data_IF_426166716730
#
_entry.id   IF_426166716730
#
_cell.length_a   1.000
_cell.length_b   1.000
_cell.length_c   1.000
_cell.angle_alpha   90.00
_cell.angle_beta   90.00
_cell.angle_gamma   90.00
#
_symmetry.space_group_name_H-M   'P 1'
#
loop_
_entity.id
_entity.type
_entity.pdbx_description
1 polymer ?
#
# COMPACT_ATOMS: atom_id res chain seq x y z
N UNK A 1 -11.00 -66.43 2.70
CA UNK A 1 -10.38 -65.60 3.74
C UNK A 1 -9.31 -65.06 3.51
N UNK A 2 -8.93 -63.82 3.08
CA UNK A 2 -7.62 -62.93 3.06
C UNK A 2 -7.76 -61.84 4.50
N UNK A 3 -6.77 -62.05 4.88
CA UNK A 3 -6.19 -61.25 5.93
C UNK A 3 -5.33 -60.41 5.48
N UNK A 4 -6.07 -59.09 5.91
CA UNK A 4 -5.26 -57.32 5.38
C UNK A 4 -4.65 -57.07 6.62
N UNK A 5 -3.04 -56.86 5.89
CA UNK A 5 -2.12 -56.62 6.80
C UNK A 5 -2.38 -55.21 7.61
N UNK A 6 -2.26 -54.89 8.95
CA UNK A 6 -1.91 -54.14 9.76
C UNK A 6 -0.70 -53.22 9.58
N UNK A 7 -0.68 -51.60 9.51
CA UNK A 7 -0.01 -50.91 9.50
C UNK A 7 0.61 -50.46 10.75
N UNK A 8 2.03 -50.11 11.05
CA UNK A 8 2.32 -49.89 11.97
C UNK A 8 1.89 -48.75 12.98
N UNK A 9 1.91 -48.99 13.92
CA UNK A 9 1.95 -47.60 14.90
C UNK A 9 2.98 -46.08 14.89
N UNK A 10 2.54 -45.48 13.99
CA UNK A 10 3.72 -43.80 13.87
C UNK A 10 3.38 -43.91 15.38
N UNK A 11 4.68 -43.76 16.09
CA UNK A 11 4.70 -42.87 17.02
C UNK A 11 5.16 -41.22 17.07
N UNK A 12 4.33 -40.72 17.36
CA UNK A 12 4.04 -39.07 17.85
C UNK A 12 5.19 -38.66 18.61
N UNK A 13 5.87 -37.68 18.65
CA UNK A 13 6.98 -37.44 18.95
C UNK A 13 6.56 -36.47 20.12
N UNK A 14 7.24 -36.43 21.27
CA UNK A 14 6.21 -35.91 22.36
C UNK A 14 6.22 -34.13 22.10
N UNK A 15 5.78 -33.39 22.15
CA UNK A 15 6.16 -32.05 22.52
C UNK A 15 6.73 -31.40 23.26
N UNK A 16 7.82 -30.74 22.75
CA UNK A 16 8.64 -29.66 24.10
C UNK A 16 7.64 -29.10 24.67
N UNK A 17 8.22 -28.86 25.83
CA UNK A 17 7.42 -28.26 26.91
C UNK A 17 8.02 -27.07 27.02
N UNK A 18 7.76 -25.61 26.21
CA UNK A 18 7.36 -24.48 26.60
C UNK A 18 7.84 -24.25 28.06
N UNK A 19 8.70 -23.93 28.89
CA UNK A 19 9.43 -23.14 29.79
C UNK A 19 8.36 -21.83 29.95
N UNK A 20 7.33 -21.73 31.11
CA UNK A 20 6.65 -20.58 30.96
C UNK A 20 7.64 -19.28 31.42
N UNK A 21 8.19 -18.47 30.90
CA UNK A 21 8.99 -17.25 31.91
C UNK A 21 8.32 -16.48 32.43
N UNK A 22 7.26 -16.63 33.01
CA UNK A 22 6.44 -15.52 33.33
C UNK A 22 6.59 -15.23 35.08
N UNK A 23 7.57 -15.59 35.30
CA UNK A 23 7.49 -15.06 36.71
C UNK A 23 8.06 -13.33 36.52
N UNK A 24 7.12 -12.17 36.83
CA UNK A 24 7.26 -11.20 37.24
C UNK A 24 8.25 -11.09 39.07
N UNK A 25 9.63 -10.90 38.62
CA UNK A 25 10.73 -10.59 39.95
C UNK A 25 9.90 -9.32 40.75
N UNK A 26 9.16 -9.48 41.30
CA UNK A 26 9.39 -8.11 42.60
C UNK A 26 9.58 -7.65 43.49
N UNK A 27 10.53 -7.05 44.08
CA UNK A 27 11.13 -6.41 45.03
C UNK A 27 10.37 -6.25 46.41
N UNK A 28 10.94 -6.24 47.39
CA UNK A 28 10.46 -6.22 48.60
C UNK A 28 9.47 -5.03 48.79
N UNK A 29 8.86 -3.95 47.66
CA UNK A 29 8.35 -2.65 47.66
C UNK A 29 7.56 -2.82 46.89
N UNK A 30 7.40 -3.87 45.94
CA UNK A 30 6.55 -3.53 45.23
C UNK A 30 6.95 -3.19 43.58
N UNK A 31 7.76 -3.10 43.17
CA UNK A 31 8.41 -2.91 42.25
C UNK A 31 8.78 -3.76 41.07
N UNK A 32 8.24 -3.71 39.69
CA UNK A 32 9.14 -4.74 38.69
C UNK A 32 10.25 -4.13 38.83
N UNK A 33 11.32 -6.02 38.41
CA UNK A 33 12.64 -5.38 38.42
C UNK A 33 12.66 -6.07 37.20
N UNK A 34 13.51 -5.63 36.08
CA UNK A 34 14.07 -6.31 35.20
C UNK A 34 15.37 -6.74 35.05
N UNK A 35 15.40 -7.67 34.68
CA UNK A 35 17.40 -8.40 34.82
C UNK A 35 17.96 -7.13 33.65
N UNK A 36 19.07 -6.94 33.94
CA UNK A 36 20.08 -6.20 33.38
C UNK A 36 20.41 -4.58 33.43
N UNK A 37 19.41 -3.90 33.98
CA UNK A 37 19.79 -2.93 34.73
C UNK A 37 20.62 -2.48 35.89
N UNK A 38 21.68 -1.66 35.70
CA UNK A 38 22.21 -1.16 37.19
C UNK A 38 21.85 -0.13 37.49
N UNK A 39 21.30 -0.09 38.53
CA UNK A 39 20.66 1.35 39.43
C UNK A 39 21.92 2.35 39.33
N UNK A 40 21.47 3.63 38.72
CA UNK A 40 22.61 5.01 38.81
C UNK A 40 21.93 5.31 39.93
N UNK A 41 22.68 5.32 41.35
CA UNK A 41 22.17 6.36 42.53
C UNK A 41 22.00 7.74 42.43
N UNK A 42 21.55 8.14 42.34
CA UNK A 42 20.94 9.65 42.16
C UNK A 42 21.69 10.41 43.39
N UNK A 43 23.10 11.25 43.17
CA UNK A 43 23.68 11.98 44.25
C UNK A 43 22.28 13.37 44.38
N UNK A 44 22.22 13.49 45.86
CA UNK A 44 21.76 14.87 46.53
C UNK A 44 22.22 15.95 45.95
N UNK A 45 22.17 16.40 44.73
CA UNK A 45 22.34 18.12 44.42
C UNK A 45 20.99 18.75 44.53
N UNK A 46 20.80 19.97 45.67
CA UNK A 46 20.09 20.70 45.87
C UNK A 46 19.71 21.20 43.99
N UNK A 47 18.30 21.48 43.69
CA UNK A 47 18.00 22.35 42.64
C UNK A 47 17.17 23.08 43.00
N UNK A 48 17.58 24.65 42.53
CA UNK A 48 17.14 25.70 42.55
C UNK A 48 15.49 25.79 41.70
N UNK A 49 14.33 26.43 42.06
CA UNK A 49 13.09 26.16 41.09
C UNK A 49 13.10 26.30 40.02
N UNK A 50 13.42 25.96 38.63
CA UNK A 50 13.30 26.14 37.61
C UNK A 50 12.06 26.71 37.17
N UNK A 51 11.80 27.97 36.73
CA UNK A 51 11.07 28.91 36.09
C UNK A 51 10.23 28.60 35.22
N UNK A 52 9.13 28.07 35.21
CA UNK A 52 8.50 27.64 34.02
C UNK A 52 8.44 28.87 32.87
N UNK A 53 8.82 27.67 31.45
CA UNK A 53 8.68 28.49 30.39
C UNK A 53 7.65 27.52 29.62
N UNK A 54 6.67 28.49 29.89
CA UNK A 54 5.25 28.14 29.13
C UNK A 54 5.55 29.06 27.70
N UNK A 55 6.91 28.25 26.97
CA UNK A 55 6.80 29.01 25.48
C UNK A 55 7.67 27.98 24.53
N UNK A 56 6.44 26.63 24.51
CA UNK A 56 6.25 25.50 23.08
C UNK A 56 5.65 26.29 22.34
N UNK A 57 6.33 27.10 21.79
CA UNK A 57 5.81 27.13 20.23
C UNK A 57 5.07 25.61 19.42
N UNK A 58 3.90 26.14 19.16
CA UNK A 58 3.33 25.22 18.46
C UNK A 58 3.91 26.20 17.07
N UNK A 59 5.05 24.89 16.20
CA UNK A 59 5.33 25.48 15.41
C UNK A 59 4.57 25.16 14.71
N UNK A 60 3.05 25.35 14.09
CA UNK A 60 2.19 25.21 13.03
C UNK A 60 2.93 25.92 12.11
N UNK A 61 3.99 25.55 11.53
CA UNK A 61 4.23 26.16 10.34
C UNK A 61 3.51 25.41 8.94
N UNK A 62 2.54 26.47 8.95
CA UNK A 62 1.49 25.89 7.79
C UNK A 62 2.09 25.70 6.36
N UNK A 63 2.77 24.35 6.12
CA UNK A 63 3.25 24.60 5.00
C UNK A 63 3.16 24.89 4.20
N UNK A 64 3.53 26.41 3.69
CA UNK A 64 2.76 27.34 2.32
C UNK A 64 2.68 25.84 1.17
N UNK A 65 1.33 25.41 0.64
CA UNK A 65 1.23 25.01 -0.47
C UNK A 65 1.59 25.55 -1.59
N UNK A 66 2.99 24.89 -2.49
CA UNK A 66 3.10 25.23 -3.94
C UNK A 66 2.23 24.76 -4.86
N UNK A 67 0.75 25.76 -4.54
CA UNK A 67 -0.10 25.36 -5.56
C UNK A 67 0.43 24.64 -7.28
N UNK A 68 1.47 25.06 -7.65
CA UNK A 68 2.69 24.67 -8.99
C UNK A 68 2.47 23.37 -8.72
N UNK A 69 2.95 22.75 -8.15
CA UNK A 69 3.21 21.46 -7.44
C UNK A 69 2.35 20.19 -7.47
N UNK A 70 2.26 19.28 -7.89
CA UNK A 70 1.14 17.94 -7.74
C UNK A 70 1.12 17.78 -6.35
N UNK A 71 0.12 17.48 -5.63
CA UNK A 71 0.04 17.66 -4.47
C UNK A 71 -0.21 15.84 -3.50
N UNK A 72 0.43 15.27 -3.50
CA UNK A 72 0.36 14.17 -2.86
C UNK A 72 0.04 13.83 -0.94
N UNK A 73 -1.17 13.06 -1.14
CA UNK A 73 -1.76 12.73 0.15
C UNK A 73 -1.11 11.43 0.76
N UNK A 74 -0.59 11.35 1.63
CA UNK A 74 0.04 9.94 1.90
C UNK A 74 -0.44 9.45 3.58
N UNK A 75 -1.18 8.25 3.72
CA UNK A 75 -1.90 8.27 4.92
C UNK A 75 -1.06 7.83 5.32
N UNK A 76 -1.13 7.91 6.81
CA UNK A 76 0.11 7.33 8.03
C UNK A 76 -1.22 6.52 9.28
N UNK A 77 -0.90 5.94 9.65
CA UNK A 77 -0.92 5.44 11.41
C UNK A 77 -1.50 3.55 11.54
N UNK A 78 -1.56 3.59 12.60
CA UNK A 78 -2.07 2.00 13.38
C UNK A 78 -1.41 0.88 12.37
N UNK A 79 -0.23 0.56 12.16
CA UNK A 79 0.64 -0.64 11.47
C UNK A 79 1.14 -0.27 9.89
N UNK A 80 0.65 1.10 9.13
CA UNK A 80 1.40 1.79 8.46
C UNK A 80 2.52 1.70 8.34
N UNK A 81 3.66 1.40 7.38
CA UNK A 81 4.80 1.65 7.52
C UNK A 81 5.50 2.04 6.40
N UNK A 82 5.14 2.61 5.33
CA UNK A 82 5.71 1.95 4.08
C UNK A 82 5.44 3.96 3.46
N UNK A 83 4.65 5.15 4.41
CA UNK A 83 4.88 5.93 4.03
C UNK A 83 5.50 6.95 3.92
N UNK A 84 7.23 7.06 4.12
CA UNK A 84 8.21 7.65 3.96
C UNK A 84 8.77 7.09 3.07
N UNK A 85 9.08 6.33 2.23
CA UNK A 85 9.46 5.73 0.98
C UNK A 85 8.49 6.33 -0.18
N UNK A 86 6.63 6.22 -0.02
CA UNK A 86 5.74 6.92 -0.35
C UNK A 86 6.40 8.58 -0.66
N UNK A 87 6.33 9.34 0.41
CA UNK A 87 6.79 10.63 0.61
C UNK A 87 8.06 10.83 -0.43
N UNK A 88 9.06 9.88 -0.03
CA UNK A 88 10.46 9.83 -0.84
C UNK A 88 10.71 9.82 -2.44
N UNK A 89 9.85 8.57 -2.68
CA UNK A 89 9.43 8.53 -4.36
C UNK A 89 8.24 10.13 -4.55
N UNK A 90 7.29 10.56 -4.30
CA UNK A 90 6.91 11.93 -4.95
C UNK A 90 7.58 12.98 -4.86
N UNK A 91 8.56 13.43 -4.05
CA UNK A 91 9.60 14.25 -3.71
C UNK A 91 10.57 13.83 -5.17
N UNK A 92 11.13 12.75 -5.14
CA UNK A 92 12.19 12.61 -6.01
C UNK A 92 11.37 13.34 -7.72
N UNK A 93 9.72 12.72 -8.10
CA UNK A 93 9.79 13.00 -9.56
C UNK A 93 8.85 14.72 -8.86
N UNK A 94 9.38 15.46 -7.88
CA UNK A 94 9.19 17.06 -7.89
C UNK A 94 8.25 17.10 -7.49
N UNK A 95 7.36 16.65 -7.26
CA UNK A 95 5.71 16.79 -6.31
C UNK A 95 5.73 16.71 -4.98
N UNK A 96 4.71 17.50 -4.44
CA UNK A 96 4.86 17.62 -2.75
C UNK A 96 3.68 16.59 -2.14
N UNK A 97 5.05 16.17 -0.99
CA UNK A 97 3.96 15.28 -0.50
C UNK A 97 4.17 15.29 0.87
N UNK A 98 2.48 14.84 1.57
CA UNK A 98 2.22 15.33 2.59
C UNK A 98 1.43 13.89 3.31
N UNK A 99 2.78 13.68 4.66
CA UNK A 99 2.01 12.61 5.43
C UNK A 99 0.98 13.25 6.20
N UNK A 100 -0.22 11.88 6.17
CA UNK A 100 -1.06 12.40 7.48
C UNK A 100 -1.98 11.43 8.14
N UNK A 101 -1.42 11.05 9.34
CA UNK A 101 -2.03 10.32 10.30
C UNK A 101 -3.79 10.67 9.71
N UNK A 102 -4.33 8.99 9.35
CA UNK A 102 -5.65 8.50 9.36
C UNK A 102 -6.65 9.67 10.23
N UNK A 103 -6.35 9.81 11.85
CA UNK A 103 -7.64 10.75 12.58
C UNK A 103 -7.39 12.04 12.11
N UNK A 104 -6.64 12.65 11.35
CA UNK A 104 -6.44 14.08 11.01
C UNK A 104 -7.67 14.19 10.31
N UNK A 105 -7.74 13.23 8.92
CA UNK A 105 -8.68 13.08 7.85
C UNK A 105 -10.18 12.50 8.53
N UNK A 106 -9.87 11.44 9.46
CA UNK A 106 -11.04 11.11 9.30
C UNK A 106 -11.76 12.03 10.84
N UNK A 107 -11.67 12.98 11.11
CA UNK A 107 -12.09 13.60 12.37
C UNK A 107 -12.17 15.33 11.43
N UNK A 108 -12.09 15.16 10.39
CA UNK A 108 -12.05 16.50 9.55
C UNK A 108 -10.80 17.89 9.20
N UNK A 109 -9.79 17.40 10.64
CA UNK A 109 -8.69 18.30 10.16
C UNK A 109 -8.22 18.60 8.48
N UNK A 110 -8.00 17.36 8.05
CA UNK A 110 -7.43 17.62 6.70
C UNK A 110 -8.03 17.26 5.83
N UNK A 111 -8.54 17.79 4.73
CA UNK A 111 -9.73 17.63 3.95
C UNK A 111 -8.60 16.69 2.56
N UNK A 112 -9.04 15.82 2.50
CA UNK A 112 -8.42 14.80 0.94
C UNK A 112 -8.67 15.94 -0.04
N UNK A 113 -9.42 16.18 -0.66
CA UNK A 113 -9.76 17.27 -1.83
C UNK A 113 -8.74 18.30 -1.71
N UNK A 114 -7.91 18.69 -0.93
CA UNK A 114 -7.01 19.67 -1.10
C UNK A 114 -5.55 19.01 -2.11
N UNK A 115 -6.58 17.88 -1.96
CA UNK A 115 -5.03 17.19 -2.79
C UNK A 115 -5.36 16.22 -4.39
N UNK A 116 -4.11 15.59 -5.25
CA UNK A 116 -4.75 15.55 -6.52
C UNK A 116 -4.48 13.91 -5.93
N UNK A 117 -3.54 13.36 -5.36
CA UNK A 117 -3.39 12.22 -5.22
C UNK A 117 -3.60 11.28 -4.12
N UNK A 118 -4.14 10.47 -3.64
CA UNK A 118 -4.97 9.61 -1.95
C UNK A 118 -3.78 8.80 -2.08
N UNK A 119 -2.80 8.10 -1.34
CA UNK A 119 -2.14 7.26 -1.08
C UNK A 119 -2.25 6.38 -0.12
N UNK A 120 -2.39 5.08 0.11
CA UNK A 120 -2.60 4.11 0.79
C UNK A 120 -1.66 3.25 0.79
N UNK A 121 -0.72 3.66 1.67
CA UNK A 121 0.97 2.87 1.88
C UNK A 121 0.61 1.19 2.18
N UNK A 122 1.90 0.54 2.27
CA UNK A 122 2.00 -0.88 2.46
C UNK A 122 2.30 -1.15 4.51
N UNK A 123 2.01 -1.95 4.88
CA UNK A 123 2.30 -2.47 6.34
C UNK A 123 1.18 -3.20 6.69
N UNK A 124 0.98 -3.26 8.00
CA UNK A 124 -0.22 -3.94 8.40
C UNK A 124 -1.05 -3.29 9.44
N UNK A 125 -2.28 -2.83 8.56
CA UNK A 125 -3.02 -2.20 9.28
C UNK A 125 -3.93 -2.73 10.19
N UNK A 126 -3.84 -1.87 11.22
CA UNK A 126 -4.61 -2.62 13.03
C UNK A 126 -4.06 -3.85 12.85
N UNK A 127 -2.88 -4.18 12.89
CA UNK A 127 -2.11 -5.61 12.68
C UNK A 127 -2.76 -6.91 11.89
N UNK A 128 -3.29 -6.54 11.10
CA UNK A 128 -4.13 -7.34 10.41
C UNK A 128 -4.84 -8.57 11.01
N UNK A 129 -5.41 -8.27 12.35
CA UNK A 129 -6.22 -9.17 13.20
C UNK A 129 -7.10 -10.09 12.42
N UNK A 130 -7.73 -9.26 12.02
CA UNK A 130 -9.31 -10.10 11.17
C UNK A 130 -9.24 -10.18 9.87
N UNK A 131 -8.09 -9.82 9.05
CA UNK A 131 -7.51 -10.49 7.78
C UNK A 131 -6.56 -9.21 7.49
N UNK A 132 -5.82 -8.79 6.54
CA UNK A 132 -5.13 -7.44 5.62
C UNK A 132 -6.15 -6.86 5.44
N UNK A 133 -5.90 -5.50 6.09
CA UNK A 133 -6.76 -4.17 5.69
C UNK A 133 -8.17 -4.19 6.09
N UNK A 134 -8.95 -5.33 6.78
CA UNK A 134 -10.30 -5.29 6.77
C UNK A 134 -10.57 -4.52 7.96
N UNK A 135 -9.83 -3.99 9.35
CA UNK A 135 -10.05 -3.25 9.63
C UNK A 135 -10.41 -1.84 9.40
N UNK A 136 -9.02 -1.03 8.85
CA UNK A 136 -8.78 -0.10 7.88
C UNK A 136 -10.28 -0.15 7.07
N UNK A 137 -10.46 -0.75 6.16
CA UNK A 137 -11.73 -0.79 4.90
C UNK A 137 -13.01 -0.61 6.09
N UNK A 138 -13.00 -1.30 6.90
CA UNK A 138 -14.51 -1.19 7.77
C UNK A 138 -14.48 0.53 8.62
N UNK A 139 -13.40 0.99 8.96
CA UNK A 139 -13.30 2.33 9.29
C UNK A 139 -13.59 3.48 8.45
N UNK A 140 -13.34 2.89 7.28
CA UNK A 140 -13.09 4.24 5.98
C UNK A 140 -14.74 3.91 5.63
N UNK A 141 -15.59 2.74 5.55
CA UNK A 141 -16.60 2.57 5.03
C UNK A 141 -17.90 2.96 6.29
N UNK A 142 -17.81 2.60 7.36
CA UNK A 142 -18.70 2.92 8.06
C UNK A 142 -18.43 4.12 9.18
N UNK A 143 -17.18 4.45 9.70
CA UNK A 143 -17.12 5.76 10.70
C UNK A 143 -17.88 6.94 9.78
N UNK A 144 -18.73 7.66 10.45
CA UNK A 144 -19.13 8.85 9.94
C UNK A 144 -18.45 9.88 10.72
N UNK A 145 -18.12 11.29 10.23
CA UNK A 145 -18.12 12.80 10.58
C UNK A 145 -19.10 13.31 11.06
N UNK A 146 -18.90 14.48 11.70
CA UNK A 146 -20.04 15.10 12.14
C UNK A 146 -20.91 15.57 11.08
N UNK A 147 -20.85 15.57 9.88
CA UNK A 147 -21.79 15.64 8.72
C UNK A 147 -22.39 14.82 8.67
N UNK A 148 -21.85 13.04 9.04
CA UNK A 148 -22.79 12.25 8.57
C UNK A 148 -22.15 11.69 7.56
N UNK A 149 -21.36 12.06 6.92
CA UNK A 149 -20.21 11.05 5.79
C UNK A 149 -19.37 10.38 6.15
N UNK A 150 -18.79 9.43 5.14
CA UNK A 150 -18.10 8.61 5.65
C UNK A 150 -16.99 8.85 5.01
N UNK A 151 -15.48 8.52 5.22
CA UNK A 151 -14.30 8.87 4.20
C UNK A 151 -14.54 8.19 2.66
N UNK A 152 -15.34 6.59 2.97
CA UNK A 152 -15.60 6.09 1.38
C UNK A 152 -16.26 6.91 0.53
N UNK A 153 -17.33 8.18 1.10
CA UNK A 153 -17.97 8.49 0.39
C UNK A 153 -17.07 10.02 -0.13
N UNK A 154 -15.97 10.37 0.28
CA UNK A 154 -15.11 11.61 0.14
C UNK A 154 -14.31 10.94 -0.86
N UNK A 155 -13.61 9.59 -0.52
CA UNK A 155 -12.99 9.27 -1.47
C UNK A 155 -13.60 8.81 -2.94
N UNK A 156 -15.11 8.28 -2.95
CA UNK A 156 -15.70 8.93 -4.39
C UNK A 156 -15.95 9.87 -4.89
N UNK A 157 -15.95 11.05 -4.05
CA UNK A 157 -16.08 12.12 -4.31
C UNK A 157 -15.12 12.64 -4.93
N UNK A 158 -14.13 12.06 -4.41
CA UNK A 158 -12.94 12.72 -5.05
C UNK A 158 -12.29 11.86 -6.27
N UNK A 159 -12.54 10.55 -6.38
CA UNK A 159 -12.27 9.59 -7.58
C UNK A 159 -13.28 10.32 -8.80
N UNK A 160 -14.67 11.01 -8.40
CA UNK A 160 -15.63 11.43 -9.68
C UNK A 160 -15.00 12.67 -9.86
N UNK A 161 -14.48 13.61 -8.99
CA UNK A 161 -13.87 14.91 -9.77
C UNK A 161 -12.37 14.90 -10.43
N UNK A 162 -12.44 13.75 -10.98
CA UNK A 162 -11.15 13.37 -11.67
C UNK A 162 -9.72 12.90 -10.72
N UNK A 163 -9.63 13.13 -9.53
CA UNK A 163 -8.26 12.75 -8.97
C UNK A 163 -7.69 11.43 -8.77
N UNK A 164 -6.67 10.83 -8.06
CA UNK A 164 -5.82 9.75 -8.34
C UNK A 164 -5.88 8.61 -6.84
N UNK A 165 -6.01 7.84 -6.43
CA UNK A 165 -5.73 7.15 -6.02
C UNK A 165 -5.23 5.63 -6.08
N UNK A 166 -3.80 5.76 -5.24
CA UNK A 166 -3.14 4.24 -4.82
C UNK A 166 -2.88 3.67 -3.63
N UNK A 167 -2.90 2.70 -4.20
CA UNK A 167 -2.96 1.33 -3.12
C UNK A 167 -1.65 0.38 -2.98
N UNK A 168 -0.45 0.57 -2.24
CA UNK A 168 0.02 -0.45 -2.12
C UNK A 168 0.04 -1.98 -0.93
N UNK A 169 0.20 -3.14 -1.59
CA UNK A 169 0.47 -3.99 -0.72
C UNK A 169 -0.80 -3.80 0.42
N UNK A 170 -0.53 -3.59 1.79
CA UNK A 170 -2.10 -3.39 2.18
C UNK A 170 -2.68 -2.21 1.85
N UNK A 171 -2.65 -1.04 1.34
CA UNK A 171 -3.36 -0.55 0.94
C UNK A 171 -4.22 -1.04 -0.42
N UNK A 172 -3.65 -1.67 -1.27
CA UNK A 172 -3.87 -2.40 -2.33
C UNK A 172 -5.13 -3.75 -1.80
N UNK A 173 -5.60 -4.47 -0.56
CA UNK A 173 -5.88 -5.53 0.30
C UNK A 173 -7.22 -4.20 0.97
N UNK A 174 -7.19 -2.89 1.17
CA UNK A 174 -7.77 -2.07 1.86
C UNK A 174 -9.08 -1.66 0.62
N UNK A 175 -8.17 -0.80 -0.88
CA UNK A 175 -8.72 -0.35 -1.86
C UNK A 175 -10.04 -1.83 -2.28
N UNK A 176 -9.23 -3.33 -2.17
CA UNK A 176 -10.08 -4.15 -3.05
C UNK A 176 -11.38 -4.20 -1.70
N UNK A 177 -11.23 -4.33 -0.55
CA UNK A 177 -12.38 -4.55 0.76
C UNK A 177 -13.33 -3.04 0.57
N UNK A 178 -12.60 -2.34 0.15
CA UNK A 178 -13.55 -0.98 -0.40
C UNK A 178 -14.44 -1.12 -1.22
N UNK A 179 -14.44 -2.22 -2.32
CA UNK A 179 -15.12 -2.42 -3.93
C UNK A 179 -14.38 -0.95 -4.88
N UNK A 180 -13.54 -0.86 -4.17
CA UNK A 180 -12.77 0.42 -5.61
C UNK A 180 -11.96 -0.09 -6.44
N UNK A 181 -11.44 -1.39 -6.56
CA UNK A 181 -11.30 -2.32 -7.14
C UNK A 181 -11.72 -3.83 -7.39
N UNK A 182 -11.93 -4.31 -8.47
CA UNK A 182 -12.05 -3.49 -9.45
C UNK A 182 -13.05 -2.26 -9.81
N UNK A 183 -14.12 -2.24 -9.20
CA UNK A 183 -15.48 -1.72 -9.33
C UNK A 183 -16.24 -1.85 -10.98
N UNK A 184 -16.64 -3.04 -11.41
CA UNK A 184 -16.95 -3.37 -12.68
C UNK A 184 -18.20 -3.00 -12.32
N UNK A 185 -19.17 -2.64 -11.30
CA UNK A 185 -20.76 -2.59 -11.07
C UNK A 185 -20.59 -1.14 -11.12
N UNK A 186 -19.60 -0.10 -10.75
CA UNK A 186 -20.11 0.82 -10.20
C UNK A 186 -20.66 1.13 -8.72
N UNK A 187 -20.47 0.21 -7.96
CA UNK A 187 -21.29 0.25 -7.03
C UNK A 187 -20.80 0.12 -5.54
N UNK A 188 -19.33 0.27 -5.73
CA UNK A 188 -18.52 -0.04 -5.20
C UNK A 188 -18.89 -1.07 -3.91
N UNK A 189 -18.75 -2.27 -4.50
CA UNK A 189 -19.05 -3.56 -3.54
C UNK A 189 -17.81 -4.06 -3.67
N UNK A 190 -17.16 -5.10 -2.79
CA UNK A 190 -16.48 -6.26 -3.19
C UNK A 190 -16.63 -6.96 -4.45
N UNK A 191 -15.92 -7.32 -5.49
CA UNK A 191 -16.19 -8.17 -6.38
C UNK A 191 -15.16 -9.15 -6.34
N UNK A 192 -14.06 -8.88 -6.17
CA UNK A 192 -12.87 -10.17 -5.54
C UNK A 192 -12.80 -9.99 -4.13
N UNK A 193 -11.50 -10.54 -4.26
CA UNK A 193 -10.67 -10.43 -2.36
C UNK A 193 -8.93 -11.14 -3.37
N UNK A 194 -8.36 -10.32 -2.18
CA UNK A 194 -7.18 -10.61 -1.19
C UNK A 194 -7.34 -11.69 0.11
N UNK A 195 -6.12 -12.84 -0.38
CA UNK A 195 -6.29 -13.82 1.01
C UNK A 195 -4.98 -14.11 0.80
N UNK A 196 -4.59 -15.37 1.94
CA UNK A 196 -3.23 -16.05 1.86
C UNK A 196 -2.52 -16.49 0.40
N UNK A 197 -1.03 -15.82 0.76
CA UNK A 197 -0.23 -16.47 -0.24
C UNK A 197 -0.89 -18.34 -0.43
N UNK A 198 -0.41 -18.70 -1.31
CA UNK A 198 -0.88 -20.24 -1.77
C UNK A 198 0.50 -21.45 -1.38
N UNK A 199 0.91 -20.19 -0.80
CA UNK A 199 2.49 -20.88 -0.34
C UNK A 199 2.09 -21.32 1.04
N UNK A 200 1.20 -20.33 1.84
CA UNK A 200 1.29 -20.12 3.31
C UNK A 200 2.08 -19.55 3.91
N UNK A 201 2.97 -19.00 2.88
CA UNK A 201 3.83 -18.47 3.85
C UNK A 201 3.79 -16.61 3.28
N UNK A 202 4.79 -15.68 4.11
CA UNK A 202 4.97 -14.80 4.02
C UNK A 202 6.16 -14.74 2.68
N UNK A 203 6.16 -14.04 1.66
CA UNK A 203 7.12 -13.91 0.89
C UNK A 203 7.64 -12.50 0.34
N UNK A 204 8.79 -12.98 0.47
CA UNK A 204 10.10 -11.51 0.64
C UNK A 204 10.97 -11.68 -0.72
N UNK A 205 10.70 -11.14 -1.91
CA UNK A 205 11.76 -11.57 -3.09
C UNK A 205 11.37 -10.25 -4.00
N UNK A 206 12.10 -10.27 -5.58
CA UNK A 206 12.26 -9.87 -6.32
C UNK A 206 11.17 -10.44 -7.37
N UNK A 207 10.46 -9.70 -8.05
CA UNK A 207 9.72 -9.97 -8.86
C UNK A 207 9.53 -9.10 -10.10
N UNK A 208 9.55 -10.00 -11.41
CA UNK A 208 8.80 -9.51 -12.69
C UNK A 208 7.33 -9.39 -12.70
N UNK A 209 7.39 -7.91 -13.85
CA UNK A 209 5.87 -7.30 -13.70
C UNK A 209 6.10 -7.41 -14.87
N UNK A 210 5.04 -7.60 -15.75
CA UNK A 210 4.54 -7.28 -17.35
C UNK A 210 3.13 -5.97 -16.99
N UNK A 211 3.05 -4.72 -17.89
CA UNK A 211 2.46 -4.44 -18.33
C UNK A 211 1.22 -5.24 -19.02
N UNK A 212 -0.16 -4.91 -18.72
CA UNK A 212 -0.91 -5.34 -19.63
C UNK A 212 -1.44 -3.79 -20.66
N UNK A 213 -1.06 -4.10 -21.93
CA UNK A 213 -1.39 -3.25 -23.33
C UNK A 213 -2.93 -2.46 -23.16
N UNK A 214 -3.35 -2.96 -22.38
CA UNK A 214 -5.01 -2.84 -22.80
C UNK A 214 -5.57 -1.90 -21.18
N UNK A 215 -4.60 -2.23 -20.19
CA UNK A 215 -4.99 -1.68 -19.19
C UNK A 215 -4.64 0.51 -19.28
N UNK A 216 -6.20 0.91 -19.18
CA UNK A 216 -5.71 2.27 -19.45
C UNK A 216 -6.06 2.92 -17.97
N UNK A 217 -4.92 3.12 -17.61
CA UNK A 217 -4.07 3.76 -16.45
C UNK A 217 -2.97 4.48 -16.83
N UNK A 218 -2.54 5.93 -16.01
CA UNK A 218 -1.80 6.47 -16.20
C UNK A 218 -0.78 6.38 -15.33
N UNK A 219 -0.75 5.36 -14.59
CA UNK A 219 0.15 5.02 -13.87
C UNK A 219 1.02 4.32 -14.08
N UNK A 220 0.85 3.31 -15.84
CA UNK A 220 1.55 2.40 -16.68
C UNK A 220 1.73 3.17 -17.45
N UNK A 221 1.65 4.30 -18.04
CA UNK A 221 1.98 5.00 -19.32
C UNK A 221 3.90 4.64 -19.68
N UNK A 222 3.69 4.21 -20.91
CA UNK A 222 4.63 4.06 -21.30
C UNK A 222 5.65 2.67 -20.78
N UNK A 223 5.15 2.16 -19.49
CA UNK A 223 5.99 0.72 -19.25
C UNK A 223 5.24 -0.65 -19.96
N UNK A 224 6.27 -1.36 -20.16
CA UNK A 224 6.10 -2.63 -20.89
C UNK A 224 6.52 -3.73 -19.48
N UNK A 225 7.09 -3.51 -18.98
CA UNK A 225 8.41 -4.43 -17.54
C UNK A 225 8.90 -3.56 -16.49
N UNK A 226 8.48 -4.12 -15.46
CA UNK A 226 8.35 -3.75 -14.13
C UNK A 226 9.15 -4.87 -13.35
N UNK A 227 10.46 -4.43 -12.93
CA UNK A 227 11.04 -5.18 -11.31
C UNK A 227 10.90 -4.66 -10.07
N UNK A 228 10.20 -5.03 -9.29
CA UNK A 228 10.02 -4.52 -7.54
C UNK A 228 9.75 -5.60 -6.95
N UNK A 229 10.37 -5.58 -5.19
CA UNK A 229 10.48 -6.57 -4.71
C UNK A 229 8.47 -6.57 -3.88
N UNK A 230 8.30 -7.82 -3.84
CA UNK A 230 7.16 -8.19 -2.93
C UNK A 230 7.13 -8.33 -1.54
N UNK A 231 6.47 -8.24 -0.64
CA UNK A 231 6.73 -8.16 1.18
C UNK A 231 5.04 -8.52 1.49
N UNK A 232 4.74 -9.90 1.78
CA UNK A 232 3.31 -9.82 2.46
C UNK A 232 3.03 -11.50 2.71
N UNK A 233 2.00 -11.27 3.55
CA UNK A 233 1.52 -12.60 3.77
C UNK A 233 0.55 -12.93 2.94
N UNK A 234 -0.64 -12.40 2.44
CA UNK A 234 -1.73 -12.11 2.36
C UNK A 234 -2.06 -11.44 0.60
N UNK A 235 -1.53 -11.81 -0.39
CA UNK A 235 -1.15 -11.60 -1.71
C UNK A 235 -1.81 -11.87 -3.04
N UNK A 236 -2.86 -13.22 -3.01
CA UNK A 236 -3.47 -13.88 -3.84
C UNK A 236 -4.90 -13.16 -3.63
N UNK A 237 -5.08 -12.64 -5.58
CA UNK A 237 -5.89 -12.28 -5.82
C UNK A 237 -6.79 -13.50 -6.05
N UNK A 238 -8.05 -13.41 -5.61
CA UNK A 238 -9.14 -14.53 -6.07
C UNK A 238 -10.33 -13.89 -6.91
N UNK A 239 -10.70 -14.61 -7.58
CA UNK A 239 -12.07 -14.22 -8.81
C UNK A 239 -13.15 -15.70 -8.66
N UNK A 240 -13.90 -14.84 -7.93
CA UNK A 240 -15.19 -16.11 -7.58
C UNK A 240 -15.92 -16.76 -8.90
N UNK A 241 -16.38 -15.69 -9.45
CA UNK A 241 -16.96 -16.54 -10.63
C UNK A 241 -16.31 -15.96 -12.04
N UNK A 242 -16.72 -16.65 -13.14
CA UNK A 242 -16.52 -16.45 -14.43
C UNK A 242 -16.92 -15.66 -15.34
N UNK A 243 -18.25 -14.70 -14.82
CA UNK A 243 -18.70 -13.23 -15.24
C UNK A 243 -17.04 -12.06 -14.97
N UNK A 244 -17.00 -12.10 -13.83
CA UNK A 244 -16.19 -11.36 -13.38
C UNK A 244 -14.73 -11.32 -13.95
N UNK A 245 -14.35 -12.47 -14.01
CA UNK A 245 -12.94 -12.65 -14.64
C UNK A 245 -12.98 -12.28 -16.17
N UNK A 246 -13.90 -12.66 -16.46
CA UNK A 246 -14.11 -12.44 -18.57
C UNK A 246 -13.99 -10.62 -18.45
N UNK A 247 -15.04 -10.01 -17.70
CA UNK A 247 -15.08 -8.53 -17.44
C UNK A 247 -13.28 -7.79 -16.83
N UNK A 248 -12.80 -8.63 -16.27
CA UNK A 248 -11.24 -8.23 -15.74
C UNK A 248 -10.47 -8.09 -17.06
N UNK A 249 -10.50 -9.33 -17.56
CA UNK A 249 -9.79 -9.65 -18.54
C UNK A 249 -10.13 -8.53 -20.06
N UNK A 250 -11.16 -8.29 -20.13
CA UNK A 250 -11.44 -7.94 -21.57
C UNK A 250 -11.59 -6.14 -21.62
N UNK A 251 -11.93 -5.86 -20.11
CA UNK A 251 -11.25 -4.36 -20.11
C UNK A 251 -9.74 -4.32 -19.95
N UNK A 252 -9.31 -5.08 -19.71
CA UNK A 252 -7.93 -4.71 -19.59
C UNK A 252 -7.23 -4.48 -17.69
N UNK A 253 -8.29 -4.79 -16.86
CA UNK A 253 -8.11 -4.43 -15.30
C UNK A 253 -7.12 -4.96 -14.79
N UNK A 254 -6.61 -6.17 -14.60
CA UNK A 254 -5.44 -6.66 -14.69
C UNK A 254 -4.56 -5.71 -15.34
N UNK A 255 -4.47 -5.04 -14.56
CA UNK A 255 -3.07 -3.87 -15.07
C UNK A 255 -1.92 -4.48 -15.24
N UNK A 256 -0.95 -5.47 -14.16
CA UNK A 256 0.17 -5.89 -14.35
C UNK A 256 -0.05 -7.27 -13.47
N UNK A 257 0.68 -7.98 -14.41
CA UNK A 257 1.04 -9.52 -14.45
C UNK A 257 2.66 -9.98 -13.99
N UNK A 258 2.59 -11.06 -13.08
CA UNK A 258 3.62 -11.94 -12.97
C UNK A 258 4.17 -12.91 -14.03
N UNK A 259 5.50 -12.40 -14.10
CA UNK A 259 6.21 -13.03 -15.30
C UNK A 259 7.61 -13.91 -14.58
N UNK A 260 7.58 -15.06 -15.87
CA UNK A 260 8.36 -15.88 -15.62
C UNK A 260 10.09 -15.41 -16.01
N UNK A 261 10.89 -15.59 -16.43
CA UNK A 261 12.85 -14.88 -16.30
C UNK A 261 12.58 -14.58 -17.50
N UNK A 262 11.39 -14.98 -19.19
CA UNK A 262 11.31 -15.01 -19.66
C UNK A 262 10.56 -13.74 -20.40
N UNK A 263 9.88 -13.75 -19.33
CA UNK A 263 8.76 -12.11 -19.20
C UNK A 263 7.36 -12.56 -19.63
N UNK A 264 7.33 -13.81 -19.94
CA UNK A 264 5.74 -14.49 -20.31
C UNK A 264 5.05 -14.64 -19.00
N UNK A 265 3.87 -14.03 -19.05
CA UNK A 265 3.08 -13.93 -17.65
C UNK A 265 2.91 -15.53 -17.15
N UNK A 266 3.16 -16.11 -15.99
CA UNK A 266 2.99 -17.14 -15.39
C UNK A 266 2.40 -17.38 -14.10
N UNK A 267 1.88 -18.84 -13.77
CA UNK A 267 0.82 -19.36 -12.74
C UNK A 267 1.84 -19.52 -11.42
N UNK A 268 3.32 -20.22 -12.38
CA UNK A 268 4.73 -21.30 -11.59
C UNK A 268 5.16 -20.49 -10.94
N UNK A 269 5.03 -21.25 -9.61
CA UNK A 269 6.23 -20.53 -8.17
C UNK A 269 6.94 -20.79 -8.56
N UNK A 270 8.52 -20.05 -8.23
CA UNK A 270 8.58 -18.76 -7.25
C UNK A 270 8.14 -17.52 -8.05
N UNK A 271 7.94 -17.47 -9.26
CA UNK A 271 7.71 -16.00 -10.31
C UNK A 271 6.04 -15.59 -9.91
N UNK A 272 5.54 -16.22 -9.64
CA UNK A 272 3.98 -15.87 -9.14
C UNK A 272 4.17 -16.02 -7.45
N UNK A 273 4.47 -15.60 -6.73
CA UNK A 273 4.67 -15.92 -5.66
C UNK A 273 3.20 -16.18 -4.16
N UNK A 274 2.30 -15.25 -4.41
CA UNK A 274 1.40 -15.62 -3.51
C UNK A 274 0.30 -16.34 -4.58
N UNK A 275 0.37 -16.89 -5.54
CA UNK A 275 -0.98 -17.88 -6.65
C UNK A 275 -2.40 -17.43 -7.33
N UNK A 276 -1.86 -15.81 -7.71
CA UNK A 276 -2.78 -15.20 -7.78
C UNK A 276 -3.83 -15.32 -9.32
N UNK A 277 -5.14 -15.59 -9.25
CA UNK A 277 -5.60 -15.40 -10.53
C UNK A 277 -5.56 -14.98 -11.38
N UNK A 278 -4.94 -14.96 -12.90
CA UNK A 278 -5.05 -14.60 -14.12
C UNK A 278 -3.32 -14.05 -13.57
N UNK A 279 -2.87 -14.63 -13.01
CA UNK A 279 -1.52 -13.99 -12.38
C UNK A 279 -1.30 -12.49 -12.09
N UNK A 280 -2.08 -12.15 -11.54
CA UNK A 280 -2.68 -10.77 -10.96
C UNK A 280 -1.57 -9.97 -10.03
N UNK A 281 -0.94 -8.93 -10.26
CA UNK A 281 0.08 -8.33 -9.39
C UNK A 281 -0.78 -7.15 -9.10
N UNK A 282 -1.30 -6.38 -9.68
CA UNK A 282 -2.07 -5.37 -9.24
C UNK A 282 -3.41 -5.21 -10.64
N UNK A 283 -4.09 -4.38 -9.62
CA UNK A 283 -5.54 -3.77 -10.50
C UNK A 283 -5.82 -2.57 -10.97
N UNK A 284 -6.61 -2.13 -11.93
CA UNK A 284 -7.29 -0.46 -11.80
C UNK A 284 -8.46 -0.61 -12.12
N UNK A 285 -9.33 0.67 -11.35
CA UNK A 285 -10.51 0.46 -11.35
C UNK A 285 -11.16 0.61 -13.03
N UNK A 286 -12.59 0.92 -13.37
CA UNK A 286 -12.96 1.20 -14.79
C UNK A 286 -12.21 2.52 -15.61
N UNK A 287 -11.92 3.23 -14.48
CA UNK A 287 -11.91 4.70 -14.98
C UNK A 287 -10.46 4.67 -15.16
N UNK A 288 -9.68 3.94 -14.65
CA UNK A 288 -8.38 4.00 -14.60
C UNK A 288 -7.66 5.41 -13.43
N UNK A 289 -8.12 5.78 -12.67
CA UNK A 289 -7.83 6.47 -11.62
C UNK A 289 -7.43 5.46 -10.02
N UNK A 290 -8.23 4.83 -10.00
CA UNK A 290 -7.83 3.90 -8.77
C UNK A 290 -6.88 2.67 -9.49
N UNK A 291 -5.62 2.75 -8.59
CA UNK A 291 -4.52 1.97 -8.78
C UNK A 291 -4.13 0.84 -7.55
N UNK A 292 -4.03 -0.36 -7.95
CA UNK A 292 -3.77 -1.06 -6.51
C UNK A 292 -2.50 -2.52 -6.95
N UNK A 293 -1.36 -2.49 -6.31
CA UNK A 293 -0.47 -3.44 -6.57
C UNK A 293 0.15 -4.26 -5.03
N UNK A 294 0.47 -5.18 -5.42
CA UNK A 294 0.94 -5.81 -4.06
C UNK A 294 2.12 -5.82 -3.98
N UNK A 295 2.78 -6.10 -5.43
CA UNK A 295 4.17 -5.26 -5.19
C UNK A 295 4.84 -3.81 -4.96
N UNK A 296 5.87 -3.80 -4.06
CA UNK A 296 6.89 -2.38 -3.63
C UNK A 296 7.32 -1.58 -4.37
N UNK A 297 6.70 -0.86 -5.80
CA UNK A 297 7.66 0.43 -6.34
C UNK A 297 8.30 1.18 -5.47
N UNK A 298 8.04 1.51 -3.83
CA UNK A 298 8.27 2.70 -3.46
C UNK A 298 9.71 1.78 -2.95
N UNK A 299 9.72 0.46 -3.04
CA UNK A 299 11.26 0.03 -2.40
C UNK A 299 12.34 0.00 -3.20
N UNK A 300 11.91 0.65 -4.64
CA UNK A 300 12.61 0.39 -5.66
C UNK A 300 12.82 1.90 -6.66
N UNK A 301 13.71 3.37 -5.64
CA UNK A 301 14.04 4.00 -6.49
C UNK A 301 15.16 4.24 -6.83
N UNK A 302 15.82 3.63 -6.30
CA UNK A 302 17.12 3.95 -7.36
C UNK A 302 17.81 2.18 -7.10
N UNK A 303 18.81 2.27 -8.23
CA UNK A 303 19.09 1.16 -8.77
C UNK A 303 19.98 0.43 -7.57
N UNK A 304 20.58 1.17 -6.90
CA UNK A 304 20.99 0.46 -5.61
C UNK A 304 20.44 0.39 -4.28
N UNK A 305 19.38 0.38 -4.52
CA UNK A 305 18.14 -0.59 -3.40
C UNK A 305 17.82 -2.23 -4.15
N UNK A 306 19.12 -2.38 -4.92
CA UNK A 306 18.44 -3.84 -5.90
C UNK A 306 19.68 -4.94 -5.50
N UNK A 307 19.44 -6.00 -4.77
CA UNK A 307 20.52 -6.69 -4.15
C UNK A 307 21.75 -6.87 -5.07
N UNK A 308 21.21 -7.15 -6.65
CA UNK A 308 22.38 -7.63 -7.37
C UNK A 308 22.44 -5.93 -8.38
N UNK A 309 22.49 -4.68 -7.50
CA UNK A 309 22.87 -3.65 -8.04
C UNK A 309 24.66 -3.44 -8.69
N UNK A 310 25.54 -4.48 -8.03
CA UNK A 310 26.95 -3.78 -8.44
C UNK A 310 27.58 -5.07 -9.65
N UNK A 311 27.02 -6.02 -9.35
CA UNK A 311 26.75 -6.69 -11.12
C UNK A 311 26.05 -6.20 -12.31
N UNK A 312 25.34 -5.76 -12.00
CA UNK A 312 24.38 -5.02 -12.85
C UNK A 312 24.82 -3.79 -13.89
N UNK A 313 25.39 -2.84 -13.04
CA UNK A 313 26.36 -1.90 -12.78
C UNK A 313 27.56 -1.85 -13.88
N UNK A 314 28.31 -3.20 -13.42
CA UNK A 314 29.79 -3.66 -13.20
C UNK A 314 29.32 -4.15 -15.35
N UNK A 315 27.96 -5.26 -15.54
CA UNK A 315 27.82 -5.27 -17.07
C UNK A 315 27.41 -4.65 -17.66
N UNK A 316 27.05 -3.34 -17.51
CA UNK A 316 26.61 -1.94 -18.07
C UNK A 316 26.74 -1.08 -16.93
N UNK A 317 27.81 0.12 -17.41
CA UNK A 317 28.72 0.90 -16.66
C UNK A 317 27.64 2.09 -16.74
N UNK A 318 27.06 2.01 -17.99
CA UNK A 318 26.29 3.24 -18.37
C UNK A 318 24.57 3.18 -17.70
N UNK A 319 24.46 2.08 -17.30
CA UNK A 319 22.96 1.48 -16.73
C UNK A 319 22.38 3.10 -15.53
N UNK A 320 21.13 3.54 -16.28
CA UNK A 320 20.42 4.12 -15.01
C UNK A 320 20.88 4.11 -13.35
N UNK A 321 20.74 4.85 -13.05
CA UNK A 321 20.97 4.64 -10.79
C UNK A 321 19.37 5.11 -10.56
N UNK A 322 18.54 4.91 -11.72
CA UNK A 322 16.57 5.14 -11.12
C UNK A 322 16.01 3.76 -11.04
N UNK A 323 15.52 3.91 -10.13
CA UNK A 323 15.15 1.91 -10.34
C UNK A 323 13.63 2.15 -10.56
N UNK A 324 13.05 0.94 -11.23
CA UNK A 324 11.96 0.79 -11.91
C UNK A 324 10.71 1.62 -11.17
N UNK A 325 10.52 0.85 -9.92
CA UNK A 325 9.85 1.92 -8.88
C UNK A 325 9.13 3.04 -9.13
N UNK A 326 10.21 4.05 -9.10
CA UNK A 326 9.75 5.36 -9.42
C UNK A 326 9.61 6.07 -11.12
N UNK A 327 9.17 4.99 -11.67
CA UNK A 327 8.66 5.13 -13.19
C UNK A 327 7.03 5.40 -12.71
N UNK A 328 6.55 4.80 -11.89
CA UNK A 328 4.69 4.93 -11.34
C UNK A 328 4.24 6.40 -11.04
N UNK A 329 5.41 6.71 -10.19
CA UNK A 329 4.88 7.77 -9.09
C UNK A 329 5.53 9.02 -10.34
N UNK A 330 6.39 8.91 -11.38
CA UNK A 330 6.60 9.71 -12.37
C UNK A 330 5.30 9.80 -13.18
N UNK A 331 5.14 8.63 -13.79
CA UNK A 331 4.06 8.62 -14.77
C UNK A 331 2.47 9.57 -14.16
N UNK A 332 2.27 9.08 -12.46
CA UNK A 332 1.00 9.74 -12.20
C UNK A 332 1.09 11.38 -11.83
N UNK A 333 2.70 11.96 -11.81
CA UNK A 333 2.66 12.83 -11.40
C UNK A 333 2.43 14.37 -13.07
N UNK A 334 3.40 13.07 -13.43
CA UNK A 334 3.60 14.20 -15.33
C UNK A 334 1.88 14.05 -15.72
N UNK A 335 1.17 13.17 -15.34
CA UNK A 335 -0.01 13.06 -16.08
C UNK A 335 -1.13 14.24 -15.21
N UNK A 336 -0.81 14.69 -14.15
CA UNK A 336 -1.79 15.78 -13.36
C UNK A 336 -1.71 16.70 -13.73
N UNK A 337 0.56 16.55 -13.90
CA UNK A 337 0.72 18.39 -14.77
C UNK A 337 -0.30 17.90 -15.85
N UNK A 338 0.37 17.74 -16.94
CA UNK A 338 -0.57 17.72 -18.01
C UNK A 338 -2.05 18.09 -17.93
N UNK A 339 -2.47 17.82 -17.47
CA UNK A 339 -4.14 17.82 -16.93
C UNK A 339 -3.71 19.28 -16.60
N UNK A 340 -3.45 19.95 -15.67
CA UNK A 340 -3.41 21.29 -15.64
C UNK A 340 -3.27 22.03 -16.58
N UNK A 341 -2.46 21.82 -17.36
CA UNK A 341 -1.47 22.81 -18.07
C UNK A 341 -2.94 22.59 -19.30
N UNK A 342 -3.78 21.51 -19.55
CA UNK A 342 -4.68 21.83 -20.24
C UNK A 342 -5.80 22.61 -20.41
N UNK A 343 -5.69 23.30 -21.71
CA UNK A 343 -6.85 25.04 -21.46
C UNK A 343 -8.35 24.00 -20.81
N UNK A 344 -9.03 24.98 -20.33
CA UNK A 344 -10.27 24.36 -19.94
C UNK A 344 -10.82 24.41 -21.37
N UNK A 345 -11.85 23.52 -21.52
CA UNK A 345 -12.40 23.15 -22.59
C UNK A 345 -13.66 23.96 -22.42
N UNK A 346 -13.82 25.25 -23.01
CA UNK A 346 -15.24 26.04 -22.84
C UNK A 346 -16.02 25.01 -23.49
N UNK A 347 -17.08 24.63 -22.47
CA UNK A 347 -18.21 23.97 -23.37
C UNK A 347 -19.26 24.83 -24.63
N UNK A 348 -19.39 24.20 -25.58
CA UNK A 348 -19.91 24.48 -26.66
C UNK A 348 -21.04 25.89 -26.45
N UNK A 349 -21.24 26.78 -26.67
CA UNK A 349 -22.59 27.45 -26.48
C UNK A 349 -23.42 26.75 -27.67
N UNK A 350 -24.62 26.31 -26.75
CA UNK A 350 -25.45 25.79 -27.81
C UNK A 350 -26.35 27.40 -28.12
N UNK A 351 -25.86 27.43 -29.46
CA UNK A 351 -26.58 28.53 -30.49
C UNK A 351 -28.31 28.04 -30.34
N UNK A 352 -28.74 28.56 -29.61
CA UNK A 352 -30.37 28.45 -29.44
C UNK A 352 -30.65 29.79 -31.17
N UNK A 353 -31.12 28.87 -31.97
CA UNK A 353 -31.35 29.75 -33.28
C UNK A 353 -33.06 29.83 -32.94
N UNK A 354 -33.34 31.07 -33.17
CA UNK A 354 -34.49 31.92 -33.04
C UNK A 354 -35.21 31.44 -34.25
#
# INVERSE_FOLDING_TARGET
MEQTPQLPDQHTPPRPQHDDPGHEIVNREGQIVLPGFKSVDPGHESAEPLKSKEEQSTDNQQLATDNSKVQALILTGFGINCEEEFAAAYRLVGAQATIVHLNQVLHGHVSIHDYDILNFPGGFSFGDDLGSGVVLANKLRYRRNAEGRTLLDDINEFIANGKYVMGICNGFQVLVKLGLLPDLSGTVTPEVTLTHNASGRYEDRWVKLKANPKANTPFLRGLDTLEVPVRHGEGRLIIQDAATRAAIEDRGLNCLTYTDSNGAPTEVYPFNPNGADLNCAGLTDTTGRVFGLMPHPEAFLSLYNHPDWARRKRQNPDLSEEGDGLKLFRNIVEHVQSQRRAPAVQPAAHQFSS
#
